data_IF_843199183502
#
_entry.id   IF_843199183502
#
_cell.length_a   1.000
_cell.length_b   1.000
_cell.length_c   1.000
_cell.angle_alpha   90.00
_cell.angle_beta   90.00
_cell.angle_gamma   90.00
#
_symmetry.space_group_name_H-M   'P 1'
#
loop_
_entity.id
_entity.type
_entity.pdbx_description
1 polymer ?
#
# COMPACT_ATOMS: atom_id res chain seq x y z
N UNK A 1 -51.13 -13.07 19.75
CA UNK A 1 -50.11 -11.72 19.73
C UNK A 1 -48.80 -12.69 20.09
N UNK A 2 -48.53 -12.75 18.37
CA UNK A 2 -47.05 -13.42 18.32
C UNK A 2 -46.31 -11.67 18.50
N UNK A 3 -45.33 -11.52 19.73
CA UNK A 3 -44.43 -11.09 19.80
C UNK A 3 -43.42 -11.19 19.08
N UNK A 4 -43.04 -10.78 17.50
CA UNK A 4 -41.52 -11.25 17.19
C UNK A 4 -40.89 -10.45 17.13
N UNK A 5 -39.70 -11.24 18.16
CA UNK A 5 -38.47 -10.34 18.73
C UNK A 5 -37.35 -10.72 17.71
N UNK A 6 -37.48 -9.67 17.05
CA UNK A 6 -36.40 -9.24 16.24
C UNK A 6 -34.48 -9.56 16.86
N UNK A 7 -33.97 -10.78 16.32
CA UNK A 7 -32.96 -11.02 16.56
C UNK A 7 -32.05 -9.98 15.84
N UNK A 8 -32.06 -8.98 16.58
CA UNK A 8 -30.36 -8.31 16.83
C UNK A 8 -28.78 -9.07 16.70
N UNK A 9 -28.88 -9.38 14.95
CA UNK A 9 -27.41 -9.97 14.75
C UNK A 9 -26.40 -9.21 15.32
N UNK A 10 -25.72 -9.46 16.16
CA UNK A 10 -23.87 -9.17 16.21
C UNK A 10 -23.89 -8.17 15.27
N UNK A 11 -23.11 -6.97 15.65
CA UNK A 11 -22.02 -6.21 14.48
C UNK A 11 -21.39 -6.55 13.82
N UNK A 12 -21.25 -6.74 13.14
CA UNK A 12 -20.41 -7.43 12.30
C UNK A 12 -19.04 -7.16 12.55
N UNK A 13 -18.12 -7.88 12.82
CA UNK A 13 -16.49 -8.15 13.22
C UNK A 13 -15.83 -7.26 11.85
N UNK A 14 -14.51 -6.98 12.06
CA UNK A 14 -13.71 -6.20 10.83
C UNK A 14 -13.08 -7.56 10.22
N UNK A 15 -12.99 -7.52 8.97
CA UNK A 15 -13.04 -8.70 8.00
C UNK A 15 -11.05 -9.08 8.47
N UNK A 16 -10.71 -10.02 8.67
CA UNK A 16 -9.63 -10.86 9.02
C UNK A 16 -8.35 -9.54 9.61
N UNK A 17 -9.06 -8.97 10.58
CA UNK A 17 -8.50 -7.68 11.29
C UNK A 17 -7.13 -8.71 12.13
N UNK A 18 -7.42 -9.97 12.32
CA UNK A 18 -6.37 -10.59 13.13
C UNK A 18 -5.24 -11.60 12.59
N UNK A 19 -4.31 -12.07 13.31
CA UNK A 19 -3.09 -12.87 12.29
C UNK A 19 -3.83 -13.90 11.17
N UNK A 20 -3.76 -14.37 9.85
CA UNK A 20 -4.35 -15.60 9.63
C UNK A 20 -4.24 -16.61 9.65
N UNK A 21 -4.57 -17.64 9.22
CA UNK A 21 -4.14 -18.97 9.49
C UNK A 21 -2.66 -19.59 8.83
N UNK A 22 -1.99 -19.00 7.90
CA UNK A 22 -0.79 -19.06 7.27
C UNK A 22 0.13 -19.17 8.32
N UNK A 23 0.97 -20.30 8.64
CA UNK A 23 2.02 -19.97 9.15
C UNK A 23 3.50 -19.07 8.61
N UNK A 24 4.00 -18.33 9.10
CA UNK A 24 4.71 -16.79 8.15
C UNK A 24 6.49 -17.28 8.19
N UNK A 25 6.79 -17.10 7.29
CA UNK A 25 8.33 -17.10 6.95
C UNK A 25 8.69 -15.28 6.89
N UNK A 26 10.57 -14.92 7.46
CA UNK A 26 10.74 -14.06 6.82
C UNK A 26 12.20 -14.21 6.46
N UNK A 27 12.13 -13.67 5.07
CA UNK A 27 14.01 -13.55 4.62
C UNK A 27 14.32 -12.17 4.50
N UNK A 28 15.40 -11.52 5.09
CA UNK A 28 15.70 -10.88 5.10
C UNK A 28 17.46 -10.55 5.44
N UNK A 29 18.55 -9.97 5.36
CA UNK A 29 18.18 -9.44 3.71
C UNK A 29 18.49 -10.50 2.47
N UNK A 30 17.57 -10.11 1.81
CA UNK A 30 17.65 -10.68 0.13
C UNK A 30 18.06 -9.05 -0.05
N UNK A 31 19.08 -9.52 -1.35
CA UNK A 31 19.77 -8.63 -2.45
C UNK A 31 20.17 -9.34 -3.37
N UNK A 32 19.35 -8.21 -4.09
CA UNK A 32 19.08 -7.92 -5.67
C UNK A 32 19.63 -7.25 -6.35
N UNK A 33 20.63 -8.10 -7.37
CA UNK A 33 21.36 -6.52 -7.93
C UNK A 33 21.12 -6.23 -9.02
N UNK A 34 20.97 -4.81 -9.87
CA UNK A 34 19.98 -4.12 -10.93
C UNK A 34 21.09 -3.35 -11.90
N UNK A 35 22.01 -4.61 -12.83
CA UNK A 35 23.08 -4.03 -13.19
C UNK A 35 23.39 -2.94 -14.04
N UNK A 36 21.94 -2.72 -14.78
CA UNK A 36 21.74 -1.45 -15.77
C UNK A 36 21.85 -0.49 -15.42
N UNK A 37 21.43 -0.28 -13.95
CA UNK A 37 21.29 0.78 -13.42
C UNK A 37 22.37 0.82 -12.36
N UNK A 38 23.17 0.07 -12.68
CA UNK A 38 24.22 0.23 -11.01
C UNK A 38 23.84 0.45 -9.55
N UNK A 39 23.01 -0.33 -9.55
CA UNK A 39 21.81 -0.60 -8.20
C UNK A 39 21.87 -2.45 -7.41
N UNK A 40 22.26 -2.13 -6.29
CA UNK A 40 21.69 -2.98 -5.14
C UNK A 40 20.65 -2.84 -4.56
N UNK A 41 19.51 -3.40 -4.70
CA UNK A 41 17.91 -3.55 -3.67
C UNK A 41 18.40 -4.66 -2.76
N UNK A 42 18.31 -3.74 -1.66
CA UNK A 42 18.25 -4.76 0.03
C UNK A 42 16.53 -5.13 -0.10
N UNK A 43 15.87 -6.16 0.16
CA UNK A 43 14.57 -6.84 0.31
C UNK A 43 14.70 -7.57 2.07
N UNK A 44 13.26 -7.26 2.34
CA UNK A 44 12.87 -7.89 3.40
C UNK A 44 11.65 -8.53 2.77
N UNK A 45 11.32 -9.46 2.77
CA UNK A 45 10.60 -10.40 1.82
C UNK A 45 9.48 -11.50 3.26
N UNK A 46 8.24 -11.29 3.59
CA UNK A 46 7.40 -11.76 4.38
C UNK A 46 6.24 -12.57 3.33
N UNK A 47 6.54 -14.13 3.70
CA UNK A 47 5.76 -15.17 3.30
C UNK A 47 4.95 -16.19 4.17
N UNK A 48 4.20 -17.03 2.99
CA UNK A 48 3.52 -17.89 4.20
C UNK A 48 4.57 -19.54 3.50
N UNK A 49 4.23 -20.08 4.76
CA UNK A 49 5.51 -20.88 4.92
C UNK A 49 4.68 -22.81 4.38
N UNK A 50 3.05 -22.22 4.11
CA UNK A 50 2.49 -23.42 3.76
C UNK A 50 2.98 -23.94 2.36
N UNK A 51 2.79 -24.97 1.09
CA UNK A 51 2.54 -25.60 0.11
C UNK A 51 1.55 -24.46 -0.59
N UNK A 52 1.56 -23.85 -1.59
CA UNK A 52 0.98 -22.53 -2.91
C UNK A 52 1.85 -21.98 -3.72
N UNK A 53 0.82 -20.95 -4.28
CA UNK A 53 1.42 -20.72 -5.49
C UNK A 53 0.44 -19.17 -4.63
N UNK A 54 1.17 -17.93 -4.37
CA UNK A 54 0.81 -16.74 -3.42
C UNK A 54 0.73 -15.52 -3.80
N UNK A 55 -0.11 -14.98 -4.53
CA UNK A 55 -0.54 -13.16 -4.80
C UNK A 55 0.96 -12.56 -4.40
N UNK A 56 1.32 -11.63 -5.04
CA UNK A 56 2.45 -10.98 -4.48
C UNK A 56 1.74 -9.75 -4.47
N UNK A 57 2.57 -8.67 -3.32
CA UNK A 57 2.88 -7.32 -2.61
C UNK A 57 3.85 -6.92 -3.17
N UNK A 58 4.09 -5.82 -3.83
CA UNK A 58 5.06 -4.88 -3.50
C UNK A 58 4.98 -3.71 -3.13
N UNK A 59 5.49 -3.38 -1.92
CA UNK A 59 5.30 -2.55 -0.84
C UNK A 59 6.27 -1.52 -0.88
N UNK A 60 6.20 -0.03 -0.98
CA UNK A 60 7.15 0.70 -1.12
C UNK A 60 6.98 1.65 0.24
N UNK A 61 7.84 1.56 1.01
CA UNK A 61 7.73 2.95 2.20
C UNK A 61 7.68 3.82 2.33
N UNK A 62 7.66 4.87 3.27
CA UNK A 62 7.67 6.06 3.18
C UNK A 62 9.06 6.93 3.39
N UNK A 63 9.17 8.40 3.31
CA UNK A 63 10.22 9.21 3.37
C UNK A 63 11.00 9.29 4.48
N UNK A 64 11.91 8.01 4.70
CA UNK A 64 13.05 8.10 6.08
C UNK A 64 12.07 7.08 6.68
N UNK A 65 11.56 6.03 6.15
CA UNK A 65 11.44 5.38 6.95
C UNK A 65 12.52 3.83 6.03
N UNK A 66 12.03 1.89 6.63
CA UNK A 66 12.76 1.18 5.95
C UNK A 66 11.83 0.01 5.90
N UNK A 67 12.06 -1.10 4.95
CA UNK A 67 10.83 -1.79 4.51
C UNK A 67 10.40 -2.65 5.74
N UNK A 68 11.55 -2.72 7.07
CA UNK A 68 11.35 -3.18 8.35
C UNK A 68 10.35 -2.28 9.33
N UNK A 69 10.09 -1.19 8.96
CA UNK A 69 9.29 -0.90 9.72
C UNK A 69 7.97 -0.76 9.43
N UNK A 70 7.53 -1.61 8.14
CA UNK A 70 6.49 -1.87 8.27
C UNK A 70 5.95 -3.70 8.28
N UNK A 71 6.86 -4.29 9.13
CA UNK A 71 7.12 -5.82 8.75
C UNK A 71 5.49 -6.00 9.73
N UNK A 72 4.93 -5.38 10.60
CA UNK A 72 3.88 -5.95 11.34
C UNK A 72 2.45 -6.03 9.87
N UNK A 73 3.04 -4.76 8.71
CA UNK A 73 1.58 -5.23 8.15
C UNK A 73 1.95 -6.22 6.85
N UNK A 74 3.17 -6.36 6.85
CA UNK A 74 3.57 -7.39 5.78
C UNK A 74 3.46 -8.58 6.35
N UNK A 75 3.81 -9.20 7.55
CA UNK A 75 3.33 -10.50 8.30
C UNK A 75 1.99 -10.80 8.34
N UNK A 76 1.16 -9.50 8.72
CA UNK A 76 -0.04 -9.58 8.80
C UNK A 76 -1.02 -10.39 6.98
N UNK A 77 -0.17 -9.37 6.34
CA UNK A 77 -0.62 -9.52 4.82
C UNK A 77 -0.24 -11.68 4.30
N UNK A 78 0.77 -11.58 4.88
CA UNK A 78 1.97 -12.73 4.89
C UNK A 78 0.96 -14.11 5.43
N UNK A 79 0.45 -13.92 6.56
CA UNK A 79 -0.61 -14.93 7.13
C UNK A 79 -2.00 -14.68 6.44
N UNK A 80 -2.38 -14.62 5.76
CA UNK A 80 -3.53 -14.84 4.55
C UNK A 80 -3.14 -14.54 3.73
N UNK A 81 -1.75 -15.21 3.37
CA UNK A 81 -1.46 -15.96 1.75
C UNK A 81 -1.41 -15.20 1.03
N UNK A 82 -0.37 -14.13 1.21
CA UNK A 82 0.78 -13.41 0.29
C UNK A 82 2.32 -13.16 0.12
N UNK A 83 2.79 -13.25 -0.76
CA UNK A 83 4.07 -13.03 -0.41
C UNK A 83 4.35 -11.30 -0.73
N UNK A 84 5.18 -10.79 0.19
CA UNK A 84 4.98 -9.27 0.35
C UNK A 84 6.69 -9.49 0.35
N UNK A 85 7.51 -8.30 -0.46
CA UNK A 85 8.13 -8.03 -0.90
C UNK A 85 8.37 -6.66 -0.60
N UNK A 86 9.68 -5.82 0.25
CA UNK A 86 9.37 -4.78 0.60
C UNK A 86 11.08 -4.35 0.49
N UNK A 87 11.37 -3.44 -0.14
CA UNK A 87 12.82 -2.71 -0.98
C UNK A 87 12.71 -1.96 0.25
N UNK A 88 14.22 -1.50 0.38
CA UNK A 88 14.67 -0.31 0.90
C UNK A 88 15.72 -0.08 0.57
N UNK A 89 15.25 1.21 0.29
CA UNK A 89 16.72 1.96 -0.24
C UNK A 89 17.81 2.42 0.40
N UNK A 90 19.02 2.62 -0.61
CA UNK A 90 20.00 2.73 0.63
C UNK A 90 20.11 4.46 0.91
N UNK A 91 19.24 4.78 0.20
CA UNK A 91 18.92 6.57 0.84
C UNK A 91 17.89 7.06 1.60
N UNK A 92 17.31 5.79 1.90
CA UNK A 92 16.41 5.51 3.45
C UNK A 92 16.97 6.09 4.55
N UNK A 93 16.47 7.14 5.38
CA UNK A 93 16.62 7.54 6.66
C UNK A 93 17.56 8.64 6.44
N UNK A 94 18.26 8.93 5.55
CA UNK A 94 19.14 9.81 5.17
C UNK A 94 18.52 11.12 5.05
N UNK A 95 18.43 11.98 6.00
CA UNK A 95 17.85 13.69 5.63
C UNK A 95 19.19 14.69 5.21
N UNK A 96 19.51 14.87 3.92
CA UNK A 96 20.44 15.77 3.18
C UNK A 96 19.86 16.78 2.96
N UNK A 97 20.98 17.54 2.46
CA UNK A 97 20.70 19.14 1.42
C UNK A 97 20.89 18.40 0.52
N UNK A 98 20.37 18.06 -0.20
CA UNK A 98 20.43 17.72 -1.90
C UNK A 98 19.57 18.29 -2.22
N UNK A 99 20.41 19.02 -3.46
CA UNK A 99 19.54 19.62 -4.91
C UNK A 99 18.25 18.81 -5.02
N UNK A 100 17.94 19.73 -5.80
CA UNK A 100 16.01 19.46 -6.46
C UNK A 100 16.75 18.43 -7.32
N UNK A 101 17.08 18.56 -8.52
CA UNK A 101 17.58 17.56 -9.65
C UNK A 101 17.96 16.51 -9.25
N UNK A 102 19.45 15.95 -8.19
CA UNK A 102 19.34 15.18 -6.57
C UNK A 102 18.32 14.50 -6.59
N UNK A 103 17.80 15.04 -5.89
CA UNK A 103 16.34 14.88 -5.18
C UNK A 103 15.33 13.49 -6.30
N UNK A 104 14.78 14.38 -7.49
CA UNK A 104 14.29 14.04 -8.31
C UNK A 104 14.45 13.02 -8.88
N UNK A 105 16.37 12.62 -9.34
CA UNK A 105 16.45 11.58 -9.87
C UNK A 105 16.85 10.29 -9.09
N UNK A 106 16.69 10.66 -7.24
CA UNK A 106 16.79 9.43 -6.70
C UNK A 106 15.47 8.98 -6.81
N UNK A 107 14.09 9.87 -6.65
CA UNK A 107 12.57 9.28 -6.69
C UNK A 107 12.27 8.83 -8.10
N UNK A 108 12.60 9.14 -9.23
CA UNK A 108 12.93 7.82 -10.48
C UNK A 108 13.65 6.73 -10.33
N UNK A 109 14.23 7.15 -9.76
CA UNK A 109 15.35 5.54 -9.35
C UNK A 109 13.93 4.81 -8.67
N UNK A 110 13.98 5.07 -7.55
CA UNK A 110 12.82 4.25 -6.70
C UNK A 110 11.76 4.07 -7.19
N UNK A 111 11.07 4.82 -7.98
CA UNK A 111 9.97 4.02 -8.64
C UNK A 111 9.83 3.30 -9.59
N UNK A 112 11.28 3.13 -10.38
CA UNK A 112 11.90 2.22 -11.37
C UNK A 112 12.22 0.71 -10.49
N UNK A 113 12.85 1.01 -9.32
CA UNK A 113 12.97 -0.30 -8.37
C UNK A 113 11.77 -0.92 -8.07
N UNK A 114 10.48 -0.44 -8.49
CA UNK A 114 9.39 -1.05 -7.75
C UNK A 114 9.22 -1.88 -9.37
N UNK A 115 9.46 -1.92 -10.05
CA UNK A 115 9.15 -2.27 -11.60
C UNK A 115 10.67 -3.63 -11.70
N UNK A 116 11.73 -3.12 -11.07
CA UNK A 116 13.04 -4.06 -10.90
C UNK A 116 12.76 -4.96 -9.69
N UNK A 117 12.25 -5.63 -9.12
CA UNK A 117 11.42 -6.05 -8.29
C UNK A 117 10.49 -7.38 -9.00
N UNK A 118 9.68 -6.95 -10.02
CA UNK A 118 9.00 -7.86 -10.51
C UNK A 118 10.12 -8.51 -11.58
N UNK A 119 11.41 -7.72 -12.55
CA UNK A 119 11.97 -8.44 -13.24
C UNK A 119 13.18 -9.32 -12.89
N UNK A 120 13.68 -8.89 -10.98
CA UNK A 120 13.58 -10.51 -10.65
C UNK A 120 13.60 -11.35 -9.84
N UNK A 121 12.07 -11.70 -9.79
CA UNK A 121 11.11 -12.17 -9.55
C UNK A 121 12.17 -13.81 -9.14
N UNK A 122 12.29 -14.37 -10.46
CA UNK A 122 13.27 -15.48 -10.83
C UNK A 122 14.28 -15.73 -9.79
N UNK A 123 15.46 -14.23 -9.71
CA UNK A 123 16.63 -14.80 -9.04
C UNK A 123 16.11 -14.63 -6.76
N UNK A 124 14.90 -14.06 -6.63
CA UNK A 124 14.54 -14.13 -5.63
C UNK A 124 13.91 -15.28 -5.21
N UNK A 125 13.74 -16.04 -6.09
CA UNK A 125 12.84 -17.40 -5.39
C UNK A 125 14.39 -18.81 -5.92
N UNK A 126 14.93 -17.95 -6.32
CA UNK A 126 16.41 -18.96 -6.26
C UNK A 126 16.71 -18.58 -4.94
N UNK A 127 17.33 -18.01 -4.63
CA UNK A 127 17.75 -16.89 -3.11
C UNK A 127 16.76 -17.84 -1.80
N UNK A 128 15.82 -17.77 -2.46
CA UNK A 128 14.65 -18.14 -0.95
C UNK A 128 14.22 -19.44 -1.52
N UNK A 129 14.77 -20.51 -0.79
CA UNK A 129 14.14 -21.73 -1.11
C UNK A 129 12.98 -21.87 -1.33
N UNK A 130 12.14 -21.72 -0.10
CA UNK A 130 10.77 -21.52 0.66
C UNK A 130 9.91 -20.92 -0.51
N UNK A 131 10.30 -19.84 -1.58
CA UNK A 131 9.91 -19.88 -2.36
C UNK A 131 9.69 -19.42 -3.85
N UNK A 132 10.66 -21.19 -3.58
CA UNK A 132 10.37 -21.63 -5.42
C UNK A 132 9.38 -21.88 -5.76
N UNK A 133 8.82 -21.42 -7.25
CA UNK A 133 7.70 -21.46 -7.76
C UNK A 133 6.66 -20.86 -6.91
N UNK A 134 6.68 -20.03 -6.03
CA UNK A 134 5.25 -19.84 -4.98
C UNK A 134 5.02 -18.26 -4.83
N UNK A 135 5.43 -17.91 -6.32
CA UNK A 135 4.67 -16.58 -6.32
C UNK A 135 4.07 -16.58 -7.70
N UNK A 136 3.15 -15.95 -7.66
CA UNK A 136 1.93 -15.59 -9.05
C UNK A 136 2.51 -14.59 -9.35
N UNK A 137 3.28 -14.57 -10.23
CA UNK A 137 3.48 -13.01 -11.30
C UNK A 137 2.26 -12.68 -12.17
N UNK A 138 1.06 -12.93 -12.10
CA UNK A 138 -0.11 -12.44 -12.88
C UNK A 138 -1.37 -12.25 -11.80
N UNK A 139 -0.73 -12.17 -10.47
CA UNK A 139 -1.41 -11.62 -9.49
C UNK A 139 -0.66 -10.14 -8.79
N UNK A 140 -0.98 -9.16 -8.89
CA UNK A 140 0.28 -8.31 -7.94
C UNK A 140 0.02 -6.77 -7.31
N UNK A 141 -0.29 -6.55 -6.44
CA UNK A 141 -0.58 -4.97 -5.99
C UNK A 141 0.57 -4.16 -6.53
N UNK A 142 0.69 -2.97 -6.27
CA UNK A 142 1.72 -2.12 -6.13
C UNK A 142 0.97 -1.24 -4.65
N UNK A 143 1.95 -1.24 -3.73
CA UNK A 143 1.32 -1.04 -2.30
C UNK A 143 2.42 -0.08 -1.98
N UNK A 144 2.12 1.23 -0.88
CA UNK A 144 2.95 1.58 -0.02
C UNK A 144 2.70 2.53 0.61
N UNK A 145 3.11 3.31 1.14
CA UNK A 145 2.75 4.18 2.27
C UNK A 145 3.61 5.56 1.69
N UNK A 146 2.59 6.92 1.91
CA UNK A 146 3.14 8.09 2.19
C UNK A 146 3.71 8.25 1.06
N UNK A 147 5.27 8.62 0.93
CA UNK A 147 6.18 8.67 -0.34
C UNK A 147 6.00 7.19 -1.22
N UNK A 148 6.11 6.65 -0.53
CA UNK A 148 5.55 4.54 -1.36
C UNK A 148 4.55 4.63 -1.81
N UNK A 149 3.45 5.72 -1.69
CA UNK A 149 1.99 5.57 -1.92
C UNK A 149 2.13 6.03 -3.46
N UNK A 150 2.86 7.42 -3.59
CA UNK A 150 3.06 7.88 -4.63
C UNK A 150 3.33 7.45 -5.90
N UNK A 151 4.45 6.81 -5.23
CA UNK A 151 5.87 5.80 -6.13
C UNK A 151 4.71 4.37 -6.62
N UNK A 152 3.95 4.03 -6.19
CA UNK A 152 2.60 2.96 -6.48
C UNK A 152 1.82 3.59 -7.00
N UNK A 153 1.29 5.18 -7.03
CA UNK A 153 0.20 5.71 -7.93
C UNK A 153 0.61 5.85 -9.35
N UNK A 154 2.40 5.85 -9.05
CA UNK A 154 2.64 6.47 -10.31
C UNK A 154 3.36 5.09 -11.57
N UNK A 155 3.48 3.97 -11.09
CA UNK A 155 3.61 2.32 -11.69
C UNK A 155 2.35 2.46 -12.13
N UNK A 156 0.96 2.37 -11.31
CA UNK A 156 -0.47 2.22 -11.64
C UNK A 156 -0.81 3.19 -12.81
N UNK A 157 -0.20 4.31 -13.09
CA UNK A 157 -0.18 5.02 -14.11
C UNK A 157 -0.52 6.57 -14.14
N UNK A 158 -0.20 6.94 -12.65
CA UNK A 158 -0.37 8.37 -12.55
C UNK A 158 0.57 9.27 -13.44
N UNK A 159 0.36 10.00 -13.98
CA UNK A 159 1.76 10.28 -15.29
C UNK A 159 1.88 11.76 -14.28
N UNK A 160 3.10 12.16 -14.77
CA UNK A 160 4.15 13.42 -14.34
C UNK A 160 5.21 14.11 -15.36
N UNK A 161 5.08 15.45 -15.06
CA UNK A 161 5.58 15.84 -16.15
C UNK A 161 7.38 16.15 -15.53
N UNK A 162 8.37 15.68 -16.80
CA UNK A 162 9.45 15.99 -17.02
C UNK A 162 10.05 16.95 -16.48
N UNK A 163 11.77 17.12 -16.70
CA UNK A 163 12.25 18.83 -16.12
C UNK A 163 12.10 19.75 -17.56
N UNK A 164 10.95 19.12 -18.81
CA UNK A 164 11.00 20.15 -20.14
C UNK A 164 9.95 20.25 -19.98
N UNK A 165 8.88 19.77 -18.96
CA UNK A 165 7.57 20.29 -19.07
C UNK A 165 6.61 18.87 -20.00
N UNK A 166 7.45 17.86 -20.28
CA UNK A 166 6.93 16.89 -21.41
C UNK A 166 6.17 15.80 -20.34
N UNK A 167 5.32 14.88 -20.85
CA UNK A 167 4.29 14.22 -20.09
C UNK A 167 4.88 12.51 -19.77
N UNK A 168 5.55 12.42 -18.78
CA UNK A 168 6.35 11.21 -18.35
C UNK A 168 5.40 9.89 -17.83
N UNK A 169 5.13 9.24 -18.54
CA UNK A 169 4.09 7.79 -17.90
C UNK A 169 5.57 6.43 -17.59
N UNK A 170 5.65 6.25 -16.20
CA UNK A 170 6.36 5.17 -15.33
C UNK A 170 5.22 4.00 -15.48
N UNK A 171 4.69 3.61 -15.79
CA UNK A 171 3.22 2.79 -15.57
C UNK A 171 3.99 1.45 -16.09
N UNK A 172 3.49 0.18 -14.90
CA UNK A 172 3.95 -0.90 -15.26
C UNK A 172 2.79 -2.06 -14.99
N UNK A 173 2.48 -2.45 -16.03
CA UNK A 173 0.89 -2.78 -16.37
C UNK A 173 0.61 -4.47 -15.75
N UNK A 174 1.98 -4.81 -15.46
CA UNK A 174 1.83 -6.15 -14.26
C UNK A 174 1.36 -5.97 -13.20
N UNK A 175 1.01 -4.78 -12.65
CA UNK A 175 0.56 -4.44 -11.33
C UNK A 175 -1.29 -4.69 -11.61
N UNK A 176 -1.79 -4.98 -10.76
CA UNK A 176 -3.15 -5.42 -10.71
C UNK A 176 -4.16 -4.42 -10.33
N UNK A 177 -3.74 -4.12 -8.97
CA UNK A 177 -4.41 -3.25 -7.93
C UNK A 177 -3.16 -2.64 -7.31
N UNK A 178 -3.71 -1.16 -6.98
CA UNK A 178 -2.89 -0.73 -5.91
C UNK A 178 -3.57 -0.08 -4.34
N UNK A 179 -2.80 -0.88 -3.13
CA UNK A 179 -2.97 0.36 -2.30
C UNK A 179 -2.27 0.83 -1.43
N UNK A 180 -3.24 2.41 -1.39
CA UNK A 180 -2.56 3.69 -1.40
C UNK A 180 -1.95 4.06 0.43
N UNK A 181 -1.51 3.77 1.32
CA UNK A 181 -1.65 4.05 2.75
C UNK A 181 -1.26 5.69 2.71
N UNK A 182 -2.11 6.65 3.56
CA UNK A 182 -1.68 8.18 3.21
C UNK A 182 -0.65 8.68 2.39
N UNK A 183 -0.80 8.36 1.23
CA UNK A 183 -0.85 9.19 -0.04
C UNK A 183 -0.59 10.31 -0.30
N UNK A 184 0.14 11.15 -0.98
CA UNK A 184 -0.23 12.48 -1.20
C UNK A 184 -1.19 12.70 -2.35
N UNK A 185 -1.83 13.71 -2.36
CA UNK A 185 -2.84 14.40 -3.27
C UNK A 185 -2.19 14.87 -4.54
N UNK A 186 -2.74 16.01 -5.39
CA UNK A 186 -2.25 16.49 -6.35
C UNK A 186 -0.67 17.88 -5.99
N UNK A 187 0.06 17.03 -6.57
CA UNK A 187 1.45 17.82 -6.51
C UNK A 187 2.17 18.95 -7.64
N UNK A 188 2.95 19.57 -7.73
CA UNK A 188 3.37 20.99 -8.70
C UNK A 188 3.28 19.88 -10.09
N UNK A 189 3.92 18.60 -9.81
CA UNK A 189 4.52 17.86 -11.14
C UNK A 189 3.64 17.44 -11.84
N UNK A 190 2.49 17.43 -11.15
CA UNK A 190 1.12 16.75 -11.79
C UNK A 190 0.20 17.09 -12.31
N UNK A 191 0.20 16.59 -13.81
CA UNK A 191 -0.88 17.60 -14.81
C UNK A 191 -2.15 17.80 -14.96
N UNK A 192 -2.48 18.19 -14.68
CA UNK A 192 -4.26 18.29 -14.40
C UNK A 192 -5.17 17.02 -14.54
N UNK A 193 -4.82 15.89 -16.01
CA UNK A 193 -5.30 14.99 -15.93
C UNK A 193 -4.28 13.44 -15.94
N UNK A 194 -3.64 13.70 -14.82
CA UNK A 194 -2.56 12.87 -14.64
C UNK A 194 -3.20 12.00 -14.03
N UNK A 195 -4.09 12.15 -13.57
CA UNK A 195 -5.18 10.80 -12.78
C UNK A 195 -5.64 9.80 -13.53
N UNK A 196 -6.47 10.26 -15.23
CA UNK A 196 -7.06 9.93 -15.66
C UNK A 196 -6.35 8.43 -16.51
N UNK A 197 -5.39 8.04 -16.47
CA UNK A 197 -4.24 6.68 -16.70
C UNK A 197 -4.61 5.73 -15.45
N UNK A 198 -5.05 6.27 -14.21
CA UNK A 198 -5.40 5.22 -13.22
C UNK A 198 -6.43 4.35 -12.77
N UNK A 199 -6.16 3.72 -13.60
CA UNK A 199 -7.72 2.62 -14.27
C UNK A 199 -7.72 1.41 -13.00
N UNK A 200 -6.58 1.19 -12.64
CA UNK A 200 -6.72 -0.37 -11.75
C UNK A 200 -7.60 -0.05 -10.32
N UNK A 201 -8.10 -0.88 -10.02
CA UNK A 201 -8.86 -1.15 -8.77
C UNK A 201 -7.39 -0.64 -7.70
N UNK A 202 -8.31 0.35 -6.58
CA UNK A 202 -7.36 1.48 -5.94
C UNK A 202 -8.34 1.66 -4.38
N UNK A 203 -7.25 0.87 -3.20
CA UNK A 203 -7.73 1.55 -2.39
C UNK A 203 -6.52 2.62 -1.72
N UNK A 204 -7.16 3.76 -1.04
CA UNK A 204 -6.79 4.92 -0.55
C UNK A 204 -6.81 4.95 1.04
N UNK A 205 -5.91 5.64 1.77
CA UNK A 205 -6.52 5.26 2.85
C UNK A 205 -5.68 6.65 3.70
N UNK A 206 -6.31 7.08 5.01
CA UNK A 206 -5.86 8.10 5.76
C UNK A 206 -7.10 8.34 6.75
N UNK A 207 -6.36 9.34 7.57
CA UNK A 207 -6.95 9.23 9.13
C UNK A 207 -7.30 11.39 8.56
N UNK A 208 -8.20 11.27 10.09
CA UNK A 208 -9.33 12.81 10.31
C UNK A 208 -7.32 13.68 10.74
N UNK A 209 -6.56 12.77 11.43
CA UNK A 209 -5.39 13.70 11.56
C UNK A 209 -3.93 13.72 10.94
N UNK A 210 -4.09 13.32 10.16
CA UNK A 210 -3.11 12.80 8.87
C UNK A 210 -3.12 13.94 7.94
N UNK A 211 -2.60 15.16 8.51
CA UNK A 211 -2.53 16.34 7.47
C UNK A 211 -0.72 16.17 7.03
N UNK A 212 -0.91 17.22 5.77
CA UNK A 212 0.47 17.16 4.86
C UNK A 212 1.28 18.05 5.57
N UNK A 213 2.47 17.55 5.99
CA UNK A 213 3.27 18.41 6.46
C UNK A 213 4.11 18.62 5.40
N UNK A 214 4.45 20.27 5.32
CA UNK A 214 5.22 21.20 4.45
C UNK A 214 5.21 21.28 2.85
N UNK A 215 4.41 22.26 2.51
CA UNK A 215 4.49 22.85 1.27
C UNK A 215 3.20 22.91 0.51
N UNK A 216 2.22 22.23 0.76
CA UNK A 216 0.51 22.25 0.24
C UNK A 216 0.34 23.55 1.73
N UNK A 217 0.88 24.68 1.40
CA UNK A 217 -0.60 25.40 2.61
C UNK A 217 -1.98 24.88 2.16
N UNK A 218 -2.11 24.62 3.49
CA UNK A 218 -4.22 24.18 3.41
C UNK A 218 -3.99 23.30 3.30
N UNK A 219 -3.27 22.18 2.77
CA UNK A 219 -3.73 20.68 2.94
C UNK A 219 -4.48 19.69 4.06
N UNK A 220 -5.35 19.70 4.31
CA UNK A 220 -5.56 18.76 4.93
C UNK A 220 -5.95 17.28 4.85
N UNK A 221 -6.12 16.73 5.59
CA UNK A 221 -6.65 15.37 5.52
C UNK A 221 -7.34 14.96 4.00
N UNK A 222 -8.33 15.70 3.32
CA UNK A 222 -8.75 15.25 2.56
C UNK A 222 -7.69 15.65 0.91
N UNK A 223 -7.02 15.78 1.18
CA UNK A 223 -6.17 15.95 0.46
C UNK A 223 -5.50 14.93 -0.17
N UNK A 224 -5.26 13.87 0.75
CA UNK A 224 -4.80 12.45 0.69
C UNK A 224 -5.50 11.90 -0.23
N UNK A 225 -6.97 11.92 0.08
CA UNK A 225 -8.03 11.20 -0.85
C UNK A 225 -7.27 11.08 -2.35
N UNK A 226 -6.54 12.30 -2.57
CA UNK A 226 -6.56 12.53 -4.21
C UNK A 226 -6.39 11.49 -5.32
N UNK A 227 -5.90 10.42 -5.00
CA UNK A 227 -6.01 9.04 -5.85
C UNK A 227 -7.16 8.75 -5.99
N UNK A 228 -8.38 8.63 -4.65
CA UNK A 228 -10.07 8.34 -4.53
C UNK A 228 -10.71 9.19 -5.49
N UNK A 229 -10.75 10.69 -5.42
CA UNK A 229 -11.26 11.58 -5.94
C UNK A 229 -10.75 12.04 -7.38
N UNK A 230 -10.18 11.50 -8.16
CA UNK A 230 -9.08 12.36 -8.85
C UNK A 230 -8.93 10.93 -9.83
N UNK A 231 -8.87 10.21 -9.73
CA UNK A 231 -9.04 9.10 -11.06
C UNK A 231 -10.34 8.82 -11.12
N UNK A 232 -10.56 7.68 -12.66
CA UNK A 232 -11.62 7.41 -12.96
C UNK A 232 -12.37 6.75 -11.94
N UNK A 233 -13.59 6.76 -12.39
CA UNK A 233 -14.60 5.56 -11.20
C UNK A 233 -14.85 4.44 -11.73
N UNK A 234 -14.86 3.12 -10.43
CA UNK A 234 -14.55 1.77 -10.63
C UNK A 234 -13.77 1.42 -9.84
N UNK A 235 -14.34 0.31 -9.30
CA UNK A 235 -13.56 -0.17 -7.99
C UNK A 235 -12.80 0.83 -6.58
N UNK A 236 -12.90 1.71 -6.79
CA UNK A 236 -12.46 3.00 -6.04
C UNK A 236 -12.48 2.97 -4.50
N UNK A 237 -12.06 2.72 -3.73
CA UNK A 237 -11.91 3.08 -1.96
C UNK A 237 -11.03 4.01 -1.81
N UNK A 238 -11.94 4.64 -0.69
CA UNK A 238 -11.30 5.64 -0.18
C UNK A 238 -11.80 4.97 1.75
N UNK A 239 -10.74 5.24 2.39
CA UNK A 239 -10.86 4.74 4.01
C UNK A 239 -10.30 5.58 4.34
N UNK A 240 -11.31 6.41 5.56
CA UNK A 240 -10.84 7.47 6.40
C UNK A 240 -11.18 7.14 7.92
N UNK A 241 -10.09 7.12 8.84
CA UNK A 241 -10.17 6.76 10.00
C UNK A 241 -10.38 7.78 10.89
N UNK A 242 -11.24 8.25 11.84
CA UNK A 242 -10.98 9.31 12.73
C UNK A 242 -9.98 9.49 14.03
N UNK A 243 -9.74 10.54 13.83
CA UNK A 243 -8.00 10.26 14.78
C UNK A 243 -7.02 9.76 14.84
N UNK A 244 -6.48 9.39 13.86
CA UNK A 244 -5.80 8.42 13.20
C UNK A 244 -4.76 9.53 12.51
N UNK A 245 -3.47 9.54 12.73
CA UNK A 245 -2.67 10.28 11.98
C UNK A 245 -1.47 9.37 11.42
N UNK A 246 -0.69 10.25 10.36
CA UNK A 246 0.13 9.90 9.34
C UNK A 246 0.82 8.48 9.40
N UNK A 247 0.91 7.72 10.73
CA UNK A 247 1.82 6.84 11.48
C UNK A 247 1.33 5.83 11.96
N UNK A 248 -0.01 6.08 12.36
CA UNK A 248 -0.60 5.11 13.16
C UNK A 248 -0.34 5.51 14.26
N UNK A 249 0.70 6.20 14.81
CA UNK A 249 1.28 6.04 16.26
C UNK A 249 2.26 5.20 16.46
N UNK A 250 2.83 5.18 15.23
CA UNK A 250 4.24 4.11 14.39
C UNK A 250 4.03 2.82 14.63
N UNK A 251 2.53 2.42 14.34
CA UNK A 251 2.17 0.76 13.57
C UNK A 251 2.59 1.20 12.12
N UNK A 252 2.72 2.15 11.43
CA UNK A 252 3.13 2.22 10.43
C UNK A 252 4.78 2.80 10.07
N UNK A 253 5.46 2.62 9.46
CA UNK A 253 6.75 3.32 9.67
C UNK A 253 7.33 3.60 10.84
N UNK A 254 8.15 2.50 11.99
CA UNK A 254 7.82 2.31 13.40
C UNK A 254 9.21 3.49 13.62
N UNK A 255 10.14 3.69 12.61
CA UNK A 255 10.87 4.27 12.57
C UNK A 255 10.75 6.15 13.30
N UNK A 256 9.21 6.28 13.00
CA UNK A 256 8.65 7.37 13.21
C UNK A 256 7.73 8.05 13.77
N UNK A 257 7.92 6.79 14.92
CA UNK A 257 6.48 6.91 15.80
C UNK A 257 6.76 8.25 16.95
N UNK A 258 5.53 8.45 16.57
CA UNK A 258 5.13 9.99 17.91
C UNK A 258 3.85 9.83 18.22
N UNK A 259 3.89 9.12 19.36
CA UNK A 259 2.99 8.87 20.29
C UNK A 259 2.63 7.37 20.44
N UNK A 260 1.63 7.33 21.19
CA UNK A 260 0.94 5.76 21.42
C UNK A 260 0.64 4.93 19.92
N UNK A 261 1.27 3.66 20.04
CA UNK A 261 0.40 2.78 18.68
C UNK A 261 -1.21 3.34 19.02
N UNK A 262 -1.72 2.97 17.76
CA UNK A 262 -3.23 3.28 17.31
C UNK A 262 -3.10 2.15 16.77
N UNK A 263 -3.50 0.89 17.87
CA UNK A 263 -3.67 -0.53 17.67
C UNK A 263 -5.09 -0.69 16.30
N UNK A 264 -6.07 -0.07 17.01
CA UNK A 264 -7.39 -0.07 16.48
C UNK A 264 -7.26 0.46 15.06
N UNK A 265 -7.15 1.61 14.93
CA UNK A 265 -6.84 2.44 13.25
C UNK A 265 -5.84 1.28 12.73
N UNK A 266 -4.19 0.78 13.46
CA UNK A 266 -4.20 -0.22 12.37
C UNK A 266 -4.94 -1.67 11.76
N UNK A 267 -5.48 -1.79 12.89
CA UNK A 267 -6.57 -3.30 12.63
C UNK A 267 -7.93 -3.22 11.75
N UNK A 268 -8.01 -1.90 11.60
CA UNK A 268 -9.20 -1.09 10.55
C UNK A 268 -8.23 -1.44 8.93
N UNK A 269 -6.78 -0.78 9.35
CA UNK A 269 -5.97 -0.59 7.69
C UNK A 269 -5.73 -2.24 7.46
N UNK A 270 -5.76 -3.22 8.13
CA UNK A 270 -5.36 -4.65 8.14
C UNK A 270 -6.41 -5.22 7.43
N UNK A 271 -7.66 -5.35 8.03
CA UNK A 271 -8.77 -5.62 7.68
C UNK A 271 -9.39 -5.26 6.22
N UNK A 272 -9.30 -3.46 5.98
CA UNK A 272 -10.12 -3.27 4.85
C UNK A 272 -9.11 -3.59 3.92
N UNK A 273 -7.20 -3.63 4.00
CA UNK A 273 -6.66 -3.65 2.58
C UNK A 273 -6.47 -5.23 2.57
N UNK A 274 -6.70 -6.09 4.07
CA UNK A 274 -6.74 -7.37 3.37
C UNK A 274 -7.82 -8.02 2.48
N UNK A 275 -9.10 -7.51 2.61
CA UNK A 275 -10.79 -7.52 2.25
C UNK A 275 -10.48 -7.25 0.51
N UNK A 276 -10.08 -5.47 0.55
CA UNK A 276 -9.54 -5.54 -0.99
C UNK A 276 -8.46 -6.39 -1.83
N UNK A 277 -7.19 -6.44 -1.31
CA UNK A 277 -6.73 -7.64 -1.66
C UNK A 277 -6.95 -9.10 -2.26
N UNK A 278 -8.18 -9.40 -1.13
CA UNK A 278 -8.81 -10.67 -1.90
C UNK A 278 -9.65 -10.64 -2.25
N UNK A 279 -10.51 -9.48 -2.53
CA UNK A 279 -11.49 -9.09 -3.50
C UNK A 279 -10.62 -9.20 -5.13
N UNK A 280 -9.52 -8.87 -5.23
CA UNK A 280 -9.28 -8.30 -6.56
C UNK A 280 -7.95 -9.02 -7.03
N UNK A 281 -7.34 -9.49 -6.18
CA UNK A 281 -6.14 -10.65 -6.50
C UNK A 281 -6.65 -12.22 -6.19
N UNK A 282 -7.84 -12.87 -4.90
CA UNK A 282 -8.04 -13.57 -5.18
C UNK A 282 -9.62 -13.68 -5.51
N UNK A 283 -10.37 -12.77 -5.65
CA UNK A 283 -11.45 -12.76 -6.58
C UNK A 283 -12.83 -13.08 -5.55
N UNK A 284 -12.24 -13.29 -4.15
CA UNK A 284 -13.42 -13.58 -2.87
C UNK A 284 -14.67 -12.80 -3.02
N UNK A 285 -15.56 -13.26 -3.13
CA UNK A 285 -16.73 -12.66 -3.59
C UNK A 285 -17.12 -12.14 -2.44
N UNK A 286 -16.69 -12.60 -0.67
CA UNK A 286 -17.15 -12.32 0.36
C UNK A 286 -16.65 -11.25 0.50
N UNK A 287 -15.09 -10.76 0.10
CA UNK A 287 -14.72 -9.61 0.77
C UNK A 287 -14.91 -8.61 -0.60
N UNK A 288 -15.52 -8.81 -1.46
CA UNK A 288 -15.81 -7.96 -2.38
C UNK A 288 -17.23 -7.56 -1.87
N UNK A 289 -17.91 -8.38 -1.29
CA UNK A 289 -19.37 -8.08 -0.42
C UNK A 289 -19.20 -7.15 0.73
N UNK A 290 -17.88 -7.48 1.14
CA UNK A 290 -17.60 -7.08 2.59
C UNK A 290 -17.11 -4.67 2.26
N UNK A 291 -16.46 -4.63 1.16
CA UNK A 291 -16.06 -3.14 0.51
C UNK A 291 -17.30 -2.45 0.10
N UNK A 292 -18.10 -3.59 -0.33
CA UNK A 292 -19.19 -2.93 -0.98
C UNK A 292 -20.43 -2.34 0.43
N UNK A 293 -20.48 -3.68 0.88
CA UNK A 293 -21.82 -3.05 1.82
C UNK A 293 -21.43 -1.96 3.04
N UNK A 294 -20.23 -1.50 2.92
CA UNK A 294 -20.06 -0.30 3.85
C UNK A 294 -19.98 -0.24 5.50
N UNK A 295 -20.06 -1.73 5.94
CA UNK A 295 -20.10 -2.36 7.48
C UNK A 295 -18.82 -1.49 8.01
N UNK A 296 -18.07 -0.82 7.54
CA UNK A 296 -16.84 -0.57 8.73
C UNK A 296 -17.32 0.04 9.05
N UNK A 297 -18.17 1.12 9.29
CA UNK A 297 -18.31 1.94 10.12
C UNK A 297 -19.37 1.07 11.83
N UNK A 298 -20.03 0.58 11.11
CA UNK A 298 -20.93 -0.21 12.18
C UNK A 298 -20.06 -1.32 12.96
N UNK A 299 -18.31 -1.97 12.67
CA UNK A 299 -17.81 -2.59 12.90
C UNK A 299 -16.63 -2.27 13.42
N UNK A 300 -16.63 -0.77 13.28
CA UNK A 300 -15.84 0.18 14.17
C UNK A 300 -16.30 1.25 15.50
N UNK A 301 -17.64 1.48 15.28
CA UNK A 301 -18.54 1.98 15.84
C UNK A 301 -18.76 3.55 15.71
N UNK A 302 -18.47 3.41 14.42
CA UNK A 302 -18.53 4.99 13.98
C UNK A 302 -16.55 5.45 13.56
N UNK A 303 -15.93 5.16 14.23
CA UNK A 303 -14.72 5.19 14.01
C UNK A 303 -13.81 5.31 12.44
N UNK A 304 -14.34 4.83 11.71
CA UNK A 304 -13.99 4.83 10.22
C UNK A 304 -14.86 4.84 9.30
N UNK A 305 -15.06 5.03 7.90
CA UNK A 305 -15.81 5.35 6.99
C UNK A 305 -14.66 4.78 5.80
N UNK A 306 -15.95 3.57 4.68
CA UNK A 306 -15.25 3.19 3.76
C UNK A 306 -15.94 3.55 2.42
N UNK A 307 -15.26 4.65 1.74
CA UNK A 307 -16.15 5.50 0.56
C UNK A 307 -15.66 4.59 -0.96
N UNK A 308 -16.64 4.21 -1.61
CA UNK A 308 -16.56 3.72 -2.65
C UNK A 308 -17.26 4.58 -4.42
N UNK A 309 -16.44 4.59 -4.88
CA UNK A 309 -16.99 5.30 -6.85
C UNK A 309 -16.86 4.29 -7.88
#
# INVERSE_FOLDING_TARGET
MFTATAAWGAAPGLYKAQTGPSPTGVATPVEIDIPERNRNLILRISYPTSTGVFPLIVFFHGALCSGDGYAALADHWASHGYVVILPSHPDSGRPGSVDRDRQNRIFLEQVADMSSVLDALDAIETQVEPLRHAIDPTRVAAAGHSMGALIATIVSGLARLDADGGRLSLRDDRFDVAVLLSGPGPLPLTPQDAWASVTLPTLVTTGTRDHANRGAEGATWEWRLGAFRLTPPGDKFGLVIDQADHFLGGMLCAERADGPPDRAAFAIVKSVSTAFLDAYLKQDATARAYLRDSRVADATNGRAELLSR
#
